data_IF_211153744224
#
_entry.id   IF_211153744224
#
_cell.length_a   1.000
_cell.length_b   1.000
_cell.length_c   1.000
_cell.angle_alpha   90.00
_cell.angle_beta   90.00
_cell.angle_gamma   90.00
#
_symmetry.space_group_name_H-M   'P 1'
#
loop_
_entity.id
_entity.type
_entity.pdbx_description
1 polymer ?
#
# COMPACT_ATOMS: atom_id res chain seq x y z
N UNK A 1 12.90 32.63 -2.39
CA UNK A 1 14.72 33.04 -3.00
C UNK A 1 15.25 32.47 -3.98
N UNK A 2 15.13 33.29 -5.19
CA UNK A 2 15.85 32.63 -6.50
C UNK A 2 17.50 32.88 -6.85
N UNK A 3 18.15 32.13 -6.92
CA UNK A 3 19.61 32.56 -7.37
C UNK A 3 19.24 31.93 -8.78
N UNK A 4 19.93 33.32 -9.62
CA UNK A 4 20.08 33.13 -10.73
C UNK A 4 21.26 33.08 -11.29
N UNK A 5 21.71 32.01 -11.87
CA UNK A 5 23.31 31.81 -12.88
C UNK A 5 23.63 33.06 -13.77
N UNK A 6 23.80 34.37 -14.14
CA UNK A 6 24.39 34.27 -15.21
C UNK A 6 26.11 34.48 -15.45
N UNK A 7 26.31 34.21 -16.15
CA UNK A 7 27.77 33.40 -16.70
C UNK A 7 27.96 35.04 -17.79
N UNK A 8 29.03 35.68 -17.34
CA UNK A 8 29.97 37.13 -18.52
C UNK A 8 31.05 36.85 -18.09
N UNK A 9 31.98 36.32 -19.18
CA UNK A 9 33.26 36.21 -19.71
C UNK A 9 34.30 35.79 -18.29
N UNK A 10 33.88 34.22 -17.88
CA UNK A 10 34.97 33.73 -17.29
C UNK A 10 35.28 33.95 -16.13
N UNK A 11 34.44 34.96 -15.89
CA UNK A 11 34.44 35.17 -13.65
C UNK A 11 33.00 34.79 -13.22
N UNK A 12 33.08 33.50 -12.64
CA UNK A 12 31.77 33.18 -11.34
C UNK A 12 31.16 34.24 -10.66
N UNK A 13 30.74 35.09 -10.97
CA UNK A 13 29.87 36.22 -9.86
C UNK A 13 28.71 35.82 -9.49
N UNK A 14 28.85 35.17 -8.04
CA UNK A 14 27.88 34.50 -7.29
C UNK A 14 27.11 35.66 -6.93
N UNK A 15 25.24 36.26 -7.47
CA UNK A 15 25.24 37.40 -7.15
C UNK A 15 23.95 37.27 -6.44
N UNK A 16 23.93 37.29 -4.99
CA UNK A 16 23.06 36.81 -4.50
C UNK A 16 21.95 38.22 -4.09
N UNK A 17 20.70 38.29 -4.70
CA UNK A 17 19.51 38.70 -4.72
C UNK A 17 19.34 39.44 -3.18
N UNK A 18 19.27 39.99 -2.49
CA UNK A 18 18.45 40.02 -1.42
C UNK A 18 17.92 41.30 -1.56
N UNK A 19 16.73 41.92 -1.64
CA UNK A 19 15.46 42.81 -1.68
C UNK A 19 16.60 43.80 -2.03
N UNK A 20 16.45 43.89 -3.43
CA UNK A 20 16.47 45.48 -3.98
C UNK A 20 17.59 46.57 -3.74
N UNK A 21 19.01 46.22 -2.91
CA UNK A 21 20.34 47.12 -2.49
C UNK A 21 21.06 45.99 -3.57
N UNK A 22 21.56 46.52 -4.58
CA UNK A 22 23.04 45.98 -5.16
C UNK A 22 23.93 46.76 -4.00
N UNK A 23 24.86 46.03 -3.42
CA UNK A 23 26.08 46.09 -2.58
C UNK A 23 27.19 45.74 -3.62
N UNK A 24 27.97 46.66 -4.39
CA UNK A 24 28.99 46.18 -5.25
C UNK A 24 29.94 46.69 -3.78
N UNK A 25 30.59 45.13 -3.77
CA UNK A 25 31.86 45.12 -2.76
C UNK A 25 33.40 45.24 -3.98
N UNK A 26 33.85 46.33 -4.22
CA UNK A 26 35.28 46.68 -4.60
C UNK A 26 36.28 46.06 -4.16
N UNK A 27 36.99 45.22 -5.02
CA UNK A 27 38.47 45.13 -5.21
C UNK A 27 39.44 46.24 -4.08
N UNK A 28 39.68 45.28 -2.93
CA UNK A 28 40.92 45.90 -2.23
C UNK A 28 41.26 44.47 -1.30
N UNK A 29 42.46 43.91 -1.96
CA UNK A 29 43.36 43.18 -1.77
C UNK A 29 43.45 42.13 -0.42
N UNK A 30 42.65 41.19 -0.84
CA UNK A 30 42.75 39.61 0.12
C UNK A 30 43.70 38.96 -0.41
N UNK A 31 44.82 39.52 0.24
CA UNK A 31 46.06 38.91 0.54
C UNK A 31 45.68 37.12 0.90
N UNK A 32 45.69 36.50 0.15
CA UNK A 32 45.82 34.58 0.13
C UNK A 32 47.16 33.91 1.10
N UNK A 33 46.36 34.17 2.38
CA UNK A 33 46.93 33.20 3.28
C UNK A 33 47.13 31.98 2.87
N UNK A 34 47.98 31.56 2.28
CA UNK A 34 48.16 29.85 1.52
C UNK A 34 48.15 29.01 3.12
N UNK A 35 46.44 28.58 3.43
CA UNK A 35 46.76 27.53 4.53
C UNK A 35 47.14 25.99 4.21
N UNK A 36 48.55 25.93 4.12
CA UNK A 36 48.95 24.55 3.97
C UNK A 36 48.61 24.04 4.98
N UNK A 37 47.75 22.98 5.17
CA UNK A 37 47.55 22.20 6.06
C UNK A 37 47.96 21.08 5.77
N UNK A 38 48.91 20.33 7.14
CA UNK A 38 50.20 19.65 7.26
C UNK A 38 49.11 18.38 7.56
N UNK A 39 49.22 17.36 6.35
CA UNK A 39 49.17 15.58 6.68
C UNK A 39 48.25 15.25 6.37
N UNK A 40 47.92 14.13 5.02
CA UNK A 40 47.59 12.81 4.87
C UNK A 40 46.63 12.10 5.57
N UNK A 41 46.45 12.19 7.11
CA UNK A 41 45.36 11.84 7.85
C UNK A 41 44.21 12.67 8.32
N UNK A 42 44.59 14.31 7.78
CA UNK A 42 43.66 15.02 8.07
C UNK A 42 42.28 15.28 6.53
N UNK A 43 42.80 14.39 5.96
CA UNK A 43 41.76 14.43 4.36
C UNK A 43 40.37 13.41 4.81
N UNK A 44 40.78 12.11 4.50
CA UNK A 44 40.05 11.25 5.56
C UNK A 44 39.06 11.32 6.52
N UNK A 45 39.71 12.25 7.34
CA UNK A 45 38.61 12.81 8.39
C UNK A 45 37.91 13.88 8.14
N UNK A 46 38.19 14.96 6.77
CA UNK A 46 36.58 15.91 6.52
C UNK A 46 36.23 15.40 5.76
N UNK A 47 36.27 14.23 4.57
CA UNK A 47 35.87 13.47 3.68
C UNK A 47 34.70 12.70 4.64
N UNK A 48 35.43 12.19 5.83
CA UNK A 48 34.26 11.09 6.44
C UNK A 48 33.12 11.90 7.39
N UNK A 49 33.55 13.01 7.19
CA UNK A 49 32.40 14.69 7.83
C UNK A 49 31.56 15.14 6.75
N UNK A 50 32.15 14.75 5.66
CA UNK A 50 31.24 15.50 4.23
C UNK A 50 30.04 14.64 4.13
N UNK A 51 30.68 13.26 3.98
CA UNK A 51 29.96 11.44 3.73
C UNK A 51 29.18 12.13 5.16
N UNK A 52 29.10 12.07 6.46
CA UNK A 52 28.52 11.48 7.31
C UNK A 52 27.15 12.50 7.08
N UNK A 53 27.37 14.13 7.02
CA UNK A 53 26.31 14.86 6.21
C UNK A 53 25.09 15.13 5.33
N UNK A 54 26.03 14.13 4.94
CA UNK A 54 25.12 14.09 3.12
C UNK A 54 23.92 12.92 3.06
N UNK A 55 24.91 12.08 4.46
CA UNK A 55 23.79 10.23 5.02
C UNK A 55 22.42 11.10 5.70
N UNK A 56 22.63 12.41 6.64
CA UNK A 56 21.96 13.02 7.43
C UNK A 56 21.01 13.49 6.85
N UNK A 57 21.29 14.07 5.32
CA UNK A 57 20.18 14.69 4.17
C UNK A 57 19.26 14.20 3.86
N UNK A 58 19.88 13.05 3.74
CA UNK A 58 18.94 12.04 2.84
C UNK A 58 17.72 11.34 3.41
N UNK A 59 17.97 12.22 4.93
CA UNK A 59 16.77 10.81 5.87
C UNK A 59 15.98 12.43 6.22
N UNK A 60 15.51 12.78 4.91
CA UNK A 60 13.94 13.80 4.87
C UNK A 60 12.75 13.09 4.37
N UNK A 61 12.61 12.72 5.75
CA UNK A 61 11.25 11.61 5.36
C UNK A 61 10.07 12.68 5.17
N UNK A 62 9.62 13.16 3.56
CA UNK A 62 8.54 13.56 3.30
C UNK A 62 7.10 13.32 3.79
N UNK A 63 6.97 13.65 4.99
CA UNK A 63 5.01 14.02 6.11
C UNK A 63 4.02 13.88 5.03
N UNK A 64 3.47 12.84 4.37
CA UNK A 64 2.71 13.02 3.37
C UNK A 64 1.13 13.75 4.42
N UNK A 65 1.17 14.50 4.09
CA UNK A 65 -0.37 15.68 4.58
C UNK A 65 -1.60 14.77 4.81
N UNK A 66 -1.69 13.88 5.87
CA UNK A 66 -3.04 12.96 5.86
C UNK A 66 -4.26 14.15 5.74
N UNK A 67 -5.50 13.72 4.97
CA UNK A 67 -6.58 14.78 4.69
C UNK A 67 -7.11 14.88 5.57
N UNK A 68 -7.47 15.70 6.45
CA UNK A 68 -8.40 16.31 7.47
C UNK A 68 -9.62 14.81 7.18
N UNK A 69 -9.88 14.89 8.48
CA UNK A 69 -11.18 13.54 8.54
C UNK A 69 -12.35 14.38 8.20
N UNK A 70 -12.72 13.86 6.68
CA UNK A 70 -14.00 14.18 6.33
C UNK A 70 -15.24 14.10 7.27
N UNK A 71 -15.77 14.94 7.66
CA UNK A 71 -16.90 14.57 8.41
C UNK A 71 -18.16 14.99 7.48
N UNK A 72 -18.60 13.29 7.58
CA UNK A 72 -19.60 12.48 7.01
C UNK A 72 -21.16 13.20 7.28
N UNK A 73 -21.57 14.01 7.31
CA UNK A 73 -23.21 14.88 6.86
C UNK A 73 -23.87 13.96 6.26
N UNK A 74 -24.75 12.80 6.69
CA UNK A 74 -25.34 12.20 5.95
C UNK A 74 -26.44 12.95 5.80
N UNK A 75 -27.56 13.12 4.53
CA UNK A 75 -28.07 14.23 3.93
C UNK A 75 -29.10 13.06 4.26
N UNK A 76 -30.07 13.08 5.01
CA UNK A 76 -31.78 12.27 5.42
C UNK A 76 -32.49 12.36 3.72
N UNK A 77 -32.70 10.95 3.22
CA UNK A 77 -32.83 11.03 2.14
C UNK A 77 -35.18 10.99 3.00
N UNK A 78 -35.10 11.94 1.44
CA UNK A 78 -36.51 12.46 1.27
C UNK A 78 -37.78 10.90 1.94
N UNK A 79 -38.59 10.57 2.32
CA UNK A 79 -39.54 9.59 2.51
C UNK A 79 -40.37 9.74 1.26
N UNK A 80 -39.42 8.56 0.64
CA UNK A 80 -40.72 8.17 -1.19
C UNK A 80 -41.17 6.94 -0.41
N UNK A 81 -42.24 7.46 -0.45
CA UNK A 81 -43.71 6.43 -0.12
C UNK A 81 -43.44 5.01 -1.50
N UNK A 82 -43.25 3.95 -1.37
CA UNK A 82 -43.06 2.88 -2.64
C UNK A 82 -44.43 2.42 -2.62
N UNK A 83 -45.58 3.00 -2.68
CA UNK A 83 -47.03 2.77 -3.16
C UNK A 83 -46.84 1.07 -4.35
N UNK A 84 -47.26 -0.39 -3.48
CA UNK A 84 -47.24 -1.18 -4.58
C UNK A 84 -46.21 -2.25 -4.19
N UNK A 85 -46.80 -2.75 -2.98
CA UNK A 85 -45.97 -4.48 -2.77
C UNK A 85 -47.42 -5.40 -3.10
N UNK A 86 -47.26 -5.86 -4.40
CA UNK A 86 -48.15 -7.09 -4.64
C UNK A 86 -47.90 -8.12 -4.06
N UNK A 87 -48.93 -8.73 -3.09
CA UNK A 87 -48.99 -9.71 -2.61
C UNK A 87 -49.12 -11.19 -4.21
N UNK A 88 -47.86 -11.04 -4.64
CA UNK A 88 -48.51 -12.04 -5.88
C UNK A 88 -47.25 -13.74 -4.33
N UNK A 89 -47.80 -14.97 -4.46
CA UNK A 89 -46.82 -15.71 -4.03
C UNK A 89 -45.42 -15.71 -4.37
N UNK A 90 -44.56 -15.63 -3.71
CA UNK A 90 -43.43 -15.85 -4.34
C UNK A 90 -42.68 -17.08 -4.11
N UNK A 91 -42.32 -17.66 -5.05
CA UNK A 91 -42.34 -19.34 -5.35
C UNK A 91 -40.93 -19.17 -4.58
N UNK A 92 -41.04 -20.55 -3.63
CA UNK A 92 -39.96 -21.09 -2.99
C UNK A 92 -38.68 -20.60 -3.62
N UNK A 93 -37.43 -19.51 -3.16
CA UNK A 93 -36.12 -19.33 -3.94
C UNK A 93 -35.48 -20.78 -3.45
N UNK A 94 -34.59 -21.50 -3.53
CA UNK A 94 -33.47 -22.61 -2.97
C UNK A 94 -32.71 -21.60 -2.15
N UNK A 95 -32.60 -22.54 -1.43
CA UNK A 95 -31.92 -22.44 0.14
C UNK A 95 -30.60 -21.36 -0.24
N UNK A 96 -30.43 -19.84 0.40
CA UNK A 96 -29.59 -19.47 0.39
C UNK A 96 -28.31 -19.69 1.06
N UNK A 97 -28.03 -20.67 0.98
CA UNK A 97 -27.00 -21.88 1.94
C UNK A 97 -26.37 -22.23 0.71
N UNK A 98 -26.36 -22.51 -0.44
CA UNK A 98 -25.20 -23.40 -0.92
C UNK A 98 -24.53 -22.25 -2.29
N UNK A 99 -23.71 -22.18 -1.91
CA UNK A 99 -22.90 -21.81 -2.80
C UNK A 99 -22.81 -21.78 -4.57
N UNK A 100 -22.88 -20.78 -5.69
CA UNK A 100 -22.46 -21.49 -7.21
C UNK A 100 -21.13 -21.83 -7.73
N UNK A 101 -20.28 -22.58 -7.44
CA UNK A 101 -19.34 -22.96 -8.02
C UNK A 101 -19.03 -22.46 -9.32
N UNK A 102 -19.87 -22.62 -10.26
CA UNK A 102 -19.38 -21.97 -11.63
C UNK A 102 -18.98 -20.50 -11.33
N UNK A 103 -20.00 -19.88 -11.27
CA UNK A 103 -19.74 -18.32 -10.54
C UNK A 103 -18.45 -18.37 -9.57
N UNK A 104 -18.19 -19.25 -8.93
CA UNK A 104 -17.04 -19.04 -7.70
C UNK A 104 -15.53 -18.94 -8.49
N UNK A 105 -15.43 -19.96 -9.41
CA UNK A 105 -14.32 -20.22 -10.66
C UNK A 105 -14.56 -19.11 -11.16
N UNK A 106 -15.44 -18.50 -11.51
CA UNK A 106 -15.14 -16.81 -12.24
C UNK A 106 -14.82 -15.86 -11.54
N UNK A 107 -15.18 -16.26 -10.08
CA UNK A 107 -14.32 -14.79 -9.14
C UNK A 107 -12.97 -15.20 -8.87
N UNK A 108 -13.09 -16.66 -8.99
CA UNK A 108 -11.53 -17.17 -8.79
C UNK A 108 -10.08 -16.26 -9.28
N UNK A 109 -10.65 -16.12 -10.19
CA UNK A 109 -9.30 -15.04 -11.44
C UNK A 109 -8.86 -14.11 -9.89
N UNK A 110 -9.50 -13.74 -9.31
CA UNK A 110 -8.97 -12.62 -8.30
C UNK A 110 -8.18 -13.35 -7.12
N UNK A 111 -8.09 -14.66 -7.10
CA UNK A 111 -6.94 -15.14 -6.07
C UNK A 111 -6.01 -15.64 -7.08
N UNK A 112 -6.23 -16.18 -8.37
CA UNK A 112 -5.44 -17.16 -9.10
C UNK A 112 -3.65 -16.08 -9.16
N UNK A 113 -3.66 -15.17 -8.77
CA UNK A 113 -2.84 -14.29 -9.06
C UNK A 113 -1.17 -15.14 -7.79
N UNK A 114 -2.00 -14.92 -6.89
CA UNK A 114 -1.14 -15.48 -5.21
C UNK A 114 -0.82 -17.01 -5.23
N UNK A 115 -2.11 -17.94 -5.13
CA UNK A 115 -3.28 -19.13 -5.10
C UNK A 115 -3.25 -19.82 -6.29
N UNK A 116 -2.45 -21.40 -6.78
CA UNK A 116 -2.72 -22.36 -7.05
C UNK A 116 -3.63 -23.17 -6.79
N UNK A 117 -4.40 -24.08 -7.79
CA UNK A 117 -5.68 -24.91 -7.91
C UNK A 117 -4.76 -26.30 -7.20
N UNK A 118 -4.03 -26.22 -7.96
CA UNK A 118 -3.24 -27.51 -7.18
C UNK A 118 -2.01 -27.54 -5.87
N UNK A 119 -0.77 -28.06 -5.25
CA UNK A 119 -0.42 -28.05 -4.14
C UNK A 119 0.76 -26.92 -4.34
N UNK A 120 1.01 -26.44 -5.09
CA UNK A 120 2.62 -25.72 -5.36
C UNK A 120 1.88 -24.15 -5.03
N UNK A 121 3.22 -23.63 -3.87
CA UNK A 121 2.98 -22.36 -3.71
C UNK A 121 3.31 -21.61 -4.87
N UNK A 122 2.63 -20.15 -4.97
CA UNK A 122 3.02 -19.03 -5.79
C UNK A 122 3.36 -18.21 -5.33
N UNK A 123 2.31 -17.37 -4.59
CA UNK A 123 2.83 -16.36 -3.57
C UNK A 123 2.05 -16.74 -2.24
N UNK A 124 1.08 -17.07 -1.93
CA UNK A 124 0.44 -17.90 -1.14
C UNK A 124 0.33 -19.40 -1.42
N UNK A 125 -0.16 -20.10 -0.21
CA UNK A 125 -0.39 -21.92 -0.26
C UNK A 125 -0.69 -22.16 -1.51
N UNK A 126 -0.85 -23.22 -2.40
CA UNK A 126 -1.40 -24.01 -2.88
C UNK A 126 -2.73 -24.33 -2.43
N UNK A 127 -4.28 -24.59 -3.30
CA UNK A 127 -5.24 -24.39 -2.83
C UNK A 127 -5.89 -26.14 -2.83
N UNK A 128 -5.34 -26.84 -3.41
CA UNK A 128 -5.65 -28.51 -3.45
C UNK A 128 -5.96 -29.08 -1.78
N UNK A 129 -7.09 -29.76 -2.04
CA UNK A 129 -8.03 -30.38 -0.87
C UNK A 129 -7.86 -29.57 0.30
N UNK A 130 -8.50 -28.04 0.57
CA UNK A 130 -8.30 -27.09 1.29
C UNK A 130 -9.46 -27.06 2.19
N UNK A 131 -10.59 -27.50 1.48
CA UNK A 131 -11.88 -27.23 2.15
C UNK A 131 -11.63 -28.73 3.72
N UNK A 132 -10.70 -29.82 2.80
CA UNK A 132 -10.24 -30.87 3.79
C UNK A 132 -9.37 -30.75 4.72
N UNK A 133 -8.28 -29.84 5.10
CA UNK A 133 -7.27 -29.24 5.72
C UNK A 133 -8.07 -27.98 6.60
N UNK A 134 -8.78 -26.92 5.93
CA UNK A 134 -9.43 -26.11 6.52
C UNK A 134 -10.34 -25.99 8.34
N UNK A 135 -10.76 -26.97 7.90
CA UNK A 135 -11.61 -27.36 9.85
C UNK A 135 -10.94 -28.09 10.93
N UNK A 136 -9.52 -28.09 10.39
CA UNK A 136 -8.15 -28.60 11.28
C UNK A 136 -7.66 -27.44 11.60
N UNK A 137 -7.48 -26.18 10.92
CA UNK A 137 -6.52 -25.45 11.33
C UNK A 137 -6.76 -24.48 12.20
N UNK A 138 -8.14 -24.26 12.92
CA UNK A 138 -8.76 -23.93 14.15
C UNK A 138 -9.68 -24.08 14.69
N UNK A 139 -10.45 -23.31 15.68
CA UNK A 139 -11.62 -24.00 16.18
C UNK A 139 -13.07 -23.88 15.53
N UNK A 140 -12.91 -22.89 14.40
CA UNK A 140 -13.42 -23.01 13.10
C UNK A 140 -14.12 -24.36 12.26
N UNK A 141 -15.50 -24.56 11.95
CA UNK A 141 -15.70 -25.49 10.64
C UNK A 141 -14.58 -24.88 9.48
N UNK A 142 -14.61 -25.55 8.51
CA UNK A 142 -14.18 -25.30 7.04
C UNK A 142 -14.91 -23.73 6.77
N UNK A 143 -15.99 -24.52 6.28
CA UNK A 143 -16.43 -23.07 5.95
C UNK A 143 -16.64 -21.52 6.50
N UNK A 144 -16.28 -21.67 8.22
CA UNK A 144 -16.19 -20.75 8.59
C UNK A 144 -14.52 -20.03 8.74
N UNK A 145 -13.55 -20.92 9.00
CA UNK A 145 -12.53 -21.05 8.60
C UNK A 145 -11.87 -20.30 6.93
N UNK A 146 -12.72 -20.35 5.97
CA UNK A 146 -12.49 -19.75 4.44
C UNK A 146 -13.29 -18.73 4.68
N UNK A 147 -14.47 -18.49 5.18
CA UNK A 147 -15.10 -17.08 5.52
C UNK A 147 -14.38 -16.16 6.24
N UNK A 148 -13.44 -16.51 7.20
CA UNK A 148 -12.58 -16.00 8.17
C UNK A 148 -11.07 -15.62 7.28
N UNK A 149 -10.81 -16.47 6.67
CA UNK A 149 -9.57 -16.47 5.65
C UNK A 149 -9.56 -15.17 4.36
N UNK A 150 -10.85 -14.97 3.63
CA UNK A 150 -11.48 -14.07 3.05
C UNK A 150 -11.34 -12.80 3.46
N UNK A 151 -12.17 -12.67 4.33
CA UNK A 151 -12.77 -11.71 5.08
C UNK A 151 -11.81 -10.55 6.14
N UNK A 152 -10.93 -11.79 6.63
CA UNK A 152 -10.19 -11.28 7.51
C UNK A 152 -8.64 -11.97 8.01
N UNK A 153 -8.13 -12.17 6.76
CA UNK A 153 -6.73 -12.90 6.19
C UNK A 153 -5.62 -13.30 7.41
N UNK A 154 -5.44 -11.29 7.89
CA UNK A 154 -4.84 -10.91 9.25
C UNK A 154 -4.91 -12.12 10.55
N UNK A 155 -6.00 -12.77 10.74
CA UNK A 155 -6.36 -13.25 11.80
C UNK A 155 -5.57 -14.92 12.22
N UNK A 156 -5.48 -15.37 10.51
CA UNK A 156 -4.95 -16.62 10.68
C UNK A 156 -4.06 -16.85 9.61
N UNK A 157 -2.85 -16.88 9.89
CA UNK A 157 -1.61 -16.60 8.77
C UNK A 157 -0.74 -18.08 9.18
N UNK A 158 -1.05 -19.00 7.94
CA UNK A 158 -0.62 -20.66 7.54
C UNK A 158 0.76 -20.21 7.76
N UNK A 159 1.32 -21.16 8.50
CA UNK A 159 3.15 -21.45 8.82
C UNK A 159 4.07 -21.27 7.86
N UNK A 160 4.99 -20.05 7.37
CA UNK A 160 5.74 -20.24 6.24
C UNK A 160 5.43 -19.25 5.12
N UNK A 161 4.50 -18.84 5.62
CA UNK A 161 3.19 -17.78 4.73
C UNK A 161 3.47 -16.10 5.20
N UNK A 162 3.59 -14.94 5.32
CA UNK A 162 3.58 -13.73 5.36
C UNK A 162 2.33 -13.26 5.39
N UNK A 163 1.84 -11.78 6.03
CA UNK A 163 0.33 -11.41 6.31
C UNK A 163 0.34 -10.61 5.04
N UNK A 164 -0.11 -11.41 3.85
CA UNK A 164 0.13 -10.44 2.40
C UNK A 164 -1.04 -10.71 1.68
N UNK A 165 -1.94 -11.60 2.16
CA UNK A 165 -3.44 -12.08 1.35
C UNK A 165 -4.29 -10.49 1.96
N UNK A 166 -4.95 -9.70 0.67
CA UNK A 166 -5.60 -8.58 1.19
C UNK A 166 -6.72 -9.57 1.39
N UNK A 167 -7.72 -8.20 2.11
CA UNK A 167 -9.29 -9.00 2.80
C UNK A 167 -10.39 -8.31 1.25
N UNK A 168 -11.15 -9.30 1.19
CA UNK A 168 -12.50 -9.42 0.33
C UNK A 168 -13.46 -8.93 0.79
N UNK A 169 -13.70 -7.99 2.03
CA UNK A 169 -14.47 -7.56 2.25
C UNK A 169 -15.99 -6.86 1.79
N UNK A 170 -15.73 -5.96 0.56
CA UNK A 170 -16.35 -5.78 -0.91
C UNK A 170 -17.27 -6.53 -1.48
N UNK A 171 -16.80 -7.55 -0.97
CA UNK A 171 -17.47 -8.97 -1.93
C UNK A 171 -19.03 -8.88 -1.39
N UNK A 172 -20.09 -9.06 -1.86
CA UNK A 172 -21.32 -9.59 -1.34
C UNK A 172 -20.90 -11.13 -0.41
N UNK A 173 -21.80 -11.29 0.24
CA UNK A 173 -21.96 -13.01 0.81
C UNK A 173 -22.18 -13.78 -0.37
N UNK A 174 -22.98 -13.62 -0.97
CA UNK A 174 -23.00 -14.81 -2.04
C UNK A 174 -21.39 -14.77 -2.93
N UNK A 175 -21.05 -13.84 -3.22
CA UNK A 175 -19.43 -13.91 -3.66
C UNK A 175 -18.66 -14.99 -2.83
N UNK A 176 -18.33 -14.81 -1.59
CA UNK A 176 -17.56 -15.06 -0.98
C UNK A 176 -18.47 -16.68 -1.04
N UNK A 177 -19.86 -16.87 -0.71
CA UNK A 177 -20.11 -18.30 -0.83
C UNK A 177 -19.94 -19.36 -2.20
N UNK A 178 -20.10 -18.35 -3.15
CA UNK A 178 -20.02 -18.92 -4.49
C UNK A 178 -18.46 -19.43 -4.76
N UNK A 179 -17.20 -18.97 -3.85
CA UNK A 179 -16.04 -18.79 -4.34
C UNK A 179 -15.54 -19.99 -3.44
N UNK A 180 -15.95 -20.23 -1.89
CA UNK A 180 -16.09 -21.31 -1.05
C UNK A 180 -16.59 -22.67 -1.72
N UNK A 181 -17.79 -22.71 -2.35
CA UNK A 181 -18.26 -23.90 -3.21
C UNK A 181 -17.47 -24.23 -4.53
N UNK A 182 -16.71 -23.09 -4.87
CA UNK A 182 -15.81 -23.44 -6.08
C UNK A 182 -14.39 -24.24 -5.27
N UNK A 183 -13.79 -23.59 -3.75
CA UNK A 183 -12.37 -24.30 -3.05
C UNK A 183 -12.92 -25.65 -2.74
N UNK A 184 -14.35 -26.07 -2.48
CA UNK A 184 -15.02 -27.35 -2.48
C UNK A 184 -14.71 -28.26 -3.37
N UNK A 185 -14.51 -27.90 -4.75
CA UNK A 185 -14.37 -28.75 -5.99
C UNK A 185 -12.22 -29.14 -5.57
N UNK A 186 -11.50 -28.48 -4.75
CA UNK A 186 -10.65 -28.37 -5.36
C UNK A 186 -9.85 -29.84 -3.90
N UNK A 187 -9.57 -30.68 -4.73
CA UNK A 187 -8.82 -32.35 -4.56
C UNK A 187 -7.53 -32.18 -4.54
#
# INVERSE_FOLDING_TARGET
MTAQIAVVNVKLVIILSIENRIIGIGSSHFTLRKFEVPGKRVYPLILALIAAMFVIAACEEEVIPTQEPVEFHPTAAAPVERLGYSSEPVAEAPDSAEGDAANGEALFSNCSACHSTGDNTVVGPGLAGIYDRAGSRTSLDADGYLVQSIREPGVYIVDGFAALMPAFDQWSDQDVQDVIAYLKTLN
#
